data_IF_810586337610
#
_entry.id   IF_810586337610
#
_cell.length_a   1.000
_cell.length_b   1.000
_cell.length_c   1.000
_cell.angle_alpha   90.00
_cell.angle_beta   90.00
_cell.angle_gamma   90.00
#
_symmetry.space_group_name_H-M   'P 1'
#
loop_
_entity.id
_entity.type
_entity.pdbx_description
1 polymer ?
#
# COMPACT_ATOMS: atom_id res chain seq x y z
N UNK A 1 1.63 -1.29 5.74
CA UNK A 1 0.67 -2.47 6.41
C UNK A 1 1.12 -3.74 6.09
N UNK A 2 1.31 -5.06 6.69
CA UNK A 2 1.38 -6.16 6.29
C UNK A 2 0.00 -7.21 7.76
N UNK A 3 -1.11 -7.22 6.65
CA UNK A 3 -2.17 -8.12 6.97
C UNK A 3 -1.82 -9.14 6.47
N UNK A 4 -1.19 -9.81 5.47
CA UNK A 4 -0.79 -11.05 4.91
C UNK A 4 -0.53 -12.16 5.89
N UNK A 5 0.19 -12.40 6.78
CA UNK A 5 0.73 -12.87 7.41
C UNK A 5 2.03 -13.52 7.13
N UNK A 6 2.83 -12.84 6.14
CA UNK A 6 3.84 -13.24 5.40
C UNK A 6 4.85 -11.91 5.99
N UNK A 7 6.02 -12.86 6.71
CA UNK A 7 6.91 -12.13 7.31
C UNK A 7 7.61 -11.63 6.33
N UNK A 8 8.07 -10.10 6.19
CA UNK A 8 8.76 -9.27 5.51
C UNK A 8 8.05 -8.52 4.14
N UNK A 9 7.03 -9.05 4.06
CA UNK A 9 6.05 -8.60 3.01
C UNK A 9 5.65 -6.77 2.38
N UNK A 10 6.01 -6.33 4.22
CA UNK A 10 5.79 -5.06 4.02
C UNK A 10 7.47 -4.54 4.25
N UNK A 11 8.45 -5.12 4.34
CA UNK A 11 9.34 -4.27 3.99
C UNK A 11 9.88 -4.04 1.89
N UNK A 12 9.90 -5.63 1.77
CA UNK A 12 9.73 -5.62 0.12
C UNK A 12 8.84 -4.67 -0.58
N UNK A 13 7.31 -4.73 0.24
CA UNK A 13 7.16 -3.80 -0.75
C UNK A 13 7.11 -1.97 -0.99
N UNK A 14 7.99 -1.38 0.56
CA UNK A 14 8.14 -0.66 1.00
C UNK A 14 9.93 -0.32 0.21
N UNK A 15 10.35 -1.63 0.09
CA UNK A 15 11.49 -0.98 -1.19
C UNK A 15 11.09 -1.00 -2.66
N UNK A 16 9.64 -1.41 -3.24
CA UNK A 16 9.32 -1.89 -4.49
C UNK A 16 8.96 -0.03 -4.43
N UNK A 17 7.92 0.60 -3.75
CA UNK A 17 7.61 1.74 -3.74
C UNK A 17 8.63 2.89 -3.47
N UNK A 18 9.60 2.74 -2.55
CA UNK A 18 10.53 3.59 -2.52
C UNK A 18 11.82 3.70 -4.45
N UNK A 19 12.01 2.90 -4.77
CA UNK A 19 12.13 2.59 -6.27
C UNK A 19 11.45 3.33 -7.11
N UNK A 20 9.95 3.55 -6.57
CA UNK A 20 9.03 4.60 -7.36
C UNK A 20 9.06 5.90 -7.27
N UNK A 21 10.03 6.08 -6.39
CA UNK A 21 10.27 7.12 -5.95
C UNK A 21 9.51 8.20 -4.14
N UNK A 22 8.54 7.05 -3.40
CA UNK A 22 8.07 7.14 -2.64
C UNK A 22 8.89 6.51 -1.33
N UNK A 23 9.24 7.68 -0.89
CA UNK A 23 11.02 7.78 0.15
C UNK A 23 10.54 8.28 1.44
N UNK A 24 9.31 8.64 1.57
CA UNK A 24 8.55 8.47 3.09
C UNK A 24 7.62 7.69 3.42
N UNK A 25 7.68 6.86 3.98
CA UNK A 25 6.66 5.70 4.46
C UNK A 25 7.09 4.82 5.61
N UNK A 26 6.11 4.22 6.68
CA UNK A 26 6.29 3.52 7.65
C UNK A 26 5.91 1.85 7.18
N UNK A 27 6.68 1.25 7.89
CA UNK A 27 6.06 -0.30 7.99
C UNK A 27 5.31 -0.85 8.89
N UNK A 28 4.58 -1.80 9.20
CA UNK A 28 3.88 -1.80 10.07
C UNK A 28 3.06 -3.66 10.30
N UNK A 29 2.95 -4.36 11.28
CA UNK A 29 2.01 -5.20 11.24
C UNK A 29 0.17 -4.74 11.52
N UNK A 30 -0.44 -5.66 11.09
CA UNK A 30 -2.06 -5.14 10.94
C UNK A 30 -2.40 -6.50 11.29
N UNK A 31 -4.10 -6.65 11.36
CA UNK A 31 -4.91 -7.78 11.68
C UNK A 31 -5.41 -8.48 10.51
N UNK A 32 -4.89 -9.84 10.52
CA UNK A 32 -4.79 -10.46 8.67
C UNK A 32 -6.02 -10.08 8.06
N UNK A 33 -5.59 -9.93 6.87
CA UNK A 33 -7.01 -9.63 6.02
C UNK A 33 -6.51 -10.34 4.64
N UNK A 34 -7.74 -10.89 4.10
CA UNK A 34 -7.58 -11.42 2.63
C UNK A 34 -7.25 -10.85 1.50
N UNK A 35 -7.65 -9.77 1.45
CA UNK A 35 -7.22 -8.53 0.16
C UNK A 35 -6.70 -7.46 0.91
N UNK A 36 -6.23 -7.30 -0.20
CA UNK A 36 -5.04 -6.03 -0.35
C UNK A 36 -5.92 -4.95 -0.87
N UNK A 37 -5.55 -3.62 -0.23
CA UNK A 37 -6.29 -2.08 -0.41
C UNK A 37 -5.46 -0.81 0.06
N UNK A 38 -6.10 0.08 -0.64
CA UNK A 38 -5.11 1.09 -0.58
C UNK A 38 -6.17 2.01 -0.22
N UNK A 39 -6.22 2.91 0.73
CA UNK A 39 -6.50 4.10 1.79
C UNK A 39 -6.22 5.24 0.79
N UNK A 40 -7.18 6.17 0.51
CA UNK A 40 -6.54 7.55 0.05
C UNK A 40 -7.43 8.46 0.98
N UNK A 41 -6.34 9.48 1.82
CA UNK A 41 -7.12 10.62 2.82
C UNK A 41 -6.55 11.65 2.06
N UNK A 42 -7.41 13.09 1.82
CA UNK A 42 -7.07 14.34 0.99
C UNK A 42 -6.39 14.49 -0.37
N UNK A 43 -6.13 13.43 -0.53
CA UNK A 43 -5.81 13.26 -2.11
C UNK A 43 -6.72 13.19 -2.98
N UNK A 44 -6.48 13.96 -4.27
CA UNK A 44 -7.21 14.01 -5.13
C UNK A 44 -7.73 12.35 -5.78
N UNK A 45 -8.42 12.23 -6.74
CA UNK A 45 -8.69 10.81 -7.63
C UNK A 45 -7.89 10.47 -8.63
N UNK A 46 -7.13 11.47 -9.25
CA UNK A 46 -6.16 11.69 -10.74
C UNK A 46 -4.73 10.84 -9.45
N UNK A 47 -4.83 11.66 -8.39
CA UNK A 47 -3.10 11.40 -7.73
C UNK A 47 -3.83 9.18 -6.98
N UNK A 48 -5.18 9.34 -6.68
CA UNK A 48 -5.26 8.02 -6.50
C UNK A 48 -5.24 6.42 -7.20
N UNK A 49 -5.79 6.85 -8.47
CA UNK A 49 -5.88 6.31 -9.75
C UNK A 49 -4.26 5.80 -9.75
N UNK A 50 -3.43 7.24 -9.97
CA UNK A 50 -1.76 6.67 -10.41
C UNK A 50 -1.33 5.81 -9.22
N UNK A 51 -1.68 5.72 -8.15
CA UNK A 51 -1.18 5.18 -7.19
C UNK A 51 -1.58 3.49 -7.05
N UNK A 52 -2.95 3.41 -8.01
CA UNK A 52 -3.40 2.17 -7.93
C UNK A 52 -2.66 1.28 -8.86
N UNK A 53 -2.49 2.08 -10.17
CA UNK A 53 -1.81 1.55 -11.28
C UNK A 53 -0.25 0.95 -10.50
N UNK A 54 0.29 2.27 -10.38
CA UNK A 54 1.83 1.98 -9.47
C UNK A 54 2.34 0.54 -8.93
N UNK A 55 1.11 0.70 -7.89
CA UNK A 55 1.25 -0.45 -6.91
C UNK A 55 0.58 -1.80 -7.24
N UNK A 56 -0.66 -1.51 -8.52
CA UNK A 56 -0.57 -3.36 -8.58
C UNK A 56 -1.64 -3.80 -7.84
N UNK A 57 -2.45 -2.89 -7.26
CA UNK A 57 -3.61 -3.11 -5.97
C UNK A 57 -5.09 -2.50 -6.71
N UNK A 58 -5.98 -3.57 -7.15
CA UNK A 58 -7.11 -3.10 -7.40
C UNK A 58 -8.01 -2.38 -6.37
N UNK A 59 -8.20 -2.28 -5.31
CA UNK A 59 -8.67 -1.95 -4.28
C UNK A 59 -8.27 -0.38 -3.60
N UNK A 60 -9.41 0.61 -3.90
CA UNK A 60 -8.83 1.34 -3.62
C UNK A 60 -10.39 2.30 -3.24
N UNK A 61 -10.03 2.82 -2.05
CA UNK A 61 -11.05 3.64 -1.02
C UNK A 61 -10.31 4.95 -0.77
N UNK A 62 -11.72 5.57 -0.89
CA UNK A 62 -11.42 7.18 -0.64
C UNK A 62 -11.44 7.51 0.68
N UNK A 63 -10.96 7.77 1.76
CA UNK A 63 -11.23 8.02 3.11
C UNK A 63 -12.36 9.33 3.03
N UNK A 64 -13.20 9.86 3.85
CA UNK A 64 -13.26 11.70 3.72
C UNK A 64 -12.99 11.68 5.24
N UNK A 65 -12.25 11.13 6.13
CA UNK A 65 -12.09 11.21 7.71
C UNK A 65 -10.39 11.36 7.39
N UNK A 66 -10.25 12.70 7.85
CA UNK A 66 -8.85 13.36 7.95
C UNK A 66 -8.18 12.36 8.50
N UNK A 67 -6.67 12.51 8.26
CA UNK A 67 -5.76 11.66 9.19
C UNK A 67 -4.49 12.20 9.01
N UNK A 68 -3.98 12.60 10.47
CA UNK A 68 -2.91 13.62 10.46
C UNK A 68 -1.61 13.36 10.24
N UNK A 69 -1.41 11.64 9.81
CA UNK A 69 -0.31 10.95 9.96
C UNK A 69 0.07 10.87 8.67
N UNK A 70 -0.73 10.04 7.65
CA UNK A 70 -0.73 9.37 6.34
C UNK A 70 -1.76 9.77 5.48
N UNK A 71 -0.99 10.57 4.08
CA UNK A 71 -2.09 10.67 3.30
C UNK A 71 -2.40 9.43 2.17
N UNK A 72 -1.41 8.21 2.15
CA UNK A 72 -2.07 6.88 1.48
C UNK A 72 -1.83 5.93 2.49
N UNK A 73 -2.80 4.87 2.47
CA UNK A 73 -2.64 3.55 3.83
C UNK A 73 -2.68 2.61 2.49
N UNK A 74 -1.07 1.73 2.81
CA UNK A 74 -1.44 0.37 2.03
C UNK A 74 -1.38 -0.83 2.95
N UNK A 75 -2.64 -1.92 2.50
CA UNK A 75 -3.10 -3.11 3.26
C UNK A 75 -2.33 -3.93 2.92
N UNK A 76 -1.49 -4.96 2.96
CA UNK A 76 -1.08 -5.88 1.58
C UNK A 76 -1.60 -7.38 2.70
N UNK A 77 -2.65 -7.91 1.84
CA UNK A 77 -3.10 -8.96 2.47
C UNK A 77 -2.99 -10.24 1.83
N UNK A 78 -3.49 -11.10 1.86
CA UNK A 78 -2.75 -12.55 1.71
C UNK A 78 -2.84 -12.92 -0.02
N UNK A 79 -3.83 -12.20 -0.82
CA UNK A 79 -3.31 -11.94 -2.08
C UNK A 79 -2.89 -11.16 -2.49
N UNK A 80 -1.44 -10.76 -2.11
CA UNK A 80 -0.43 -10.29 -2.10
C UNK A 80 0.62 -10.94 -1.87
N UNK A 81 1.56 -10.76 -2.68
CA UNK A 81 2.61 -12.07 -2.70
C UNK A 81 4.11 -10.72 -3.06
N UNK A 82 5.06 -11.37 -2.32
CA UNK A 82 6.67 -10.69 -3.18
C UNK A 82 6.93 -9.97 -4.29
N UNK A 83 7.13 -8.91 -4.38
CA UNK A 83 7.51 -8.28 -5.73
C UNK A 83 9.27 -8.85 -6.56
N UNK A 84 8.80 -9.85 -7.20
CA UNK A 84 10.15 -10.55 -7.70
C UNK A 84 10.50 -9.05 -8.59
N UNK A 85 11.89 -9.39 -8.62
CA UNK A 85 12.97 -8.46 -9.43
C UNK A 85 12.27 -8.74 -11.25
N UNK A 86 12.23 -8.01 -11.73
CA UNK A 86 12.13 -8.25 -12.90
C UNK A 86 13.74 -8.93 -13.91
N UNK A 87 14.02 -10.09 -13.94
CA UNK A 87 15.09 -10.50 -14.62
C UNK A 87 15.09 -10.04 -16.03
#
# INVERSE_FOLDING_TARGET
>A
MNASGKDGLASDFGQYINKLGFTRYELGDTNINSKSKIVIYGLDKETGEYIKKQFGIQDLEYSTKYNDLYEVEVILGEDRDFIKPKQ
#
